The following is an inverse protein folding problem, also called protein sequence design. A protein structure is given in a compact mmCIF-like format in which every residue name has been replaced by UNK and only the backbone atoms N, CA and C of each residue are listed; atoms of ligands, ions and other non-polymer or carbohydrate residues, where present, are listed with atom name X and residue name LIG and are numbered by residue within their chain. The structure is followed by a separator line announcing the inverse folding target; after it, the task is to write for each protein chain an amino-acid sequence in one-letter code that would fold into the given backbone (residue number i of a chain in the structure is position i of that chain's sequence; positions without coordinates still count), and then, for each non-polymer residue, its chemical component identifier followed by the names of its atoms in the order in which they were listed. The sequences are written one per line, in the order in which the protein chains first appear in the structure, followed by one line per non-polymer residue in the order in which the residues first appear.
data_IF_232062409119
#
_entry.id   IF_232062409119
#
_cell.length_a   1.000
_cell.length_b   1.000
_cell.length_c   1.000
_cell.angle_alpha   90.00
_cell.angle_beta   90.00
_cell.angle_gamma   90.00
#
_symmetry.space_group_name_H-M   'P 1'
#
loop_
_entity.id
_entity.type
_entity.pdbx_description
1 polymer ?
#
# COMPACT_ATOMS: atom_id res chain seq x y z
N UNK A 1 90.33 17.92 -49.14
CA UNK A 1 88.71 17.40 -49.67
C UNK A 1 88.16 16.14 -48.84
N UNK A 2 87.15 16.77 -47.99
CA UNK A 2 86.12 16.20 -47.06
C UNK A 2 85.53 14.76 -48.10
N UNK A 3 85.64 13.42 -48.09
CA UNK A 3 85.24 12.67 -48.44
C UNK A 3 84.01 12.18 -47.79
N UNK A 4 83.11 12.65 -48.29
CA UNK A 4 81.47 11.59 -47.99
C UNK A 4 81.76 10.12 -47.96
N UNK A 5 81.37 9.80 -47.16
CA UNK A 5 81.13 8.40 -46.98
C UNK A 5 79.78 7.90 -47.05
N UNK A 6 79.26 7.37 -48.38
CA UNK A 6 77.62 6.73 -48.11
C UNK A 6 77.41 5.93 -47.57
N UNK A 7 76.65 5.69 -46.55
CA UNK A 7 76.66 4.11 -45.92
C UNK A 7 75.40 3.47 -46.29
N UNK A 8 74.93 2.87 -47.19
CA UNK A 8 73.72 2.49 -47.55
C UNK A 8 73.73 0.85 -46.73
N UNK A 9 73.12 1.19 -45.84
CA UNK A 9 72.29 0.17 -44.52
C UNK A 9 71.27 -0.64 -45.15
N UNK A 10 71.03 -2.18 -45.22
CA UNK A 10 70.00 -2.79 -45.87
C UNK A 10 69.39 -3.06 -44.22
N UNK A 11 68.34 -2.88 -44.08
CA UNK A 11 67.47 -2.89 -42.76
C UNK A 11 66.36 -3.94 -43.20
N UNK A 12 66.91 -5.71 -42.64
CA UNK A 12 66.36 -6.80 -43.04
C UNK A 12 65.19 -6.86 -41.98
N UNK A 13 64.23 -6.42 -41.65
CA UNK A 13 63.00 -6.59 -40.70
C UNK A 13 62.73 -7.97 -41.30
N UNK A 14 62.97 -8.98 -39.79
CA UNK A 14 62.94 -10.46 -39.85
C UNK A 14 61.74 -10.07 -38.85
N UNK A 15 59.82 -9.53 -39.01
CA UNK A 15 59.14 -9.95 -38.46
C UNK A 15 58.08 -10.19 -39.40
N UNK A 16 57.43 -10.96 -38.86
CA UNK A 16 55.84 -11.69 -39.53
C UNK A 16 55.13 -10.02 -39.63
N UNK A 17 53.88 -10.20 -40.83
CA UNK A 17 52.92 -9.15 -41.37
C UNK A 17 51.99 -9.00 -39.65
N UNK A 18 52.31 -7.69 -39.52
CA UNK A 18 50.68 -7.44 -38.42
C UNK A 18 49.97 -6.21 -39.18
N UNK A 19 48.76 -6.56 -39.14
CA UNK A 19 47.89 -6.28 -40.63
C UNK A 19 47.49 -4.93 -39.47
N UNK A 20 46.72 -5.00 -38.84
CA UNK A 20 46.20 -3.68 -37.84
C UNK A 20 47.03 -3.00 -36.89
N UNK A 21 48.69 -3.49 -36.68
CA UNK A 21 49.49 -2.66 -36.48
C UNK A 21 48.90 -2.64 -34.70
N UNK A 22 48.51 -3.68 -34.00
CA UNK A 22 48.89 -3.85 -32.38
C UNK A 22 49.82 -3.96 -31.71
N UNK A 23 50.93 -4.79 -32.54
CA UNK A 23 51.96 -5.01 -32.23
C UNK A 23 51.80 -6.36 -32.16
N UNK A 24 51.44 -7.39 -32.06
CA UNK A 24 50.25 -8.80 -32.57
C UNK A 24 51.05 -9.32 -34.00
N UNK A 25 51.91 -10.16 -33.96
CA UNK A 25 52.00 -10.64 -35.55
C UNK A 25 51.35 -11.43 -35.82
N UNK A 26 50.46 -11.14 -37.42
CA UNK A 26 49.17 -11.89 -37.64
C UNK A 26 49.05 -13.71 -37.66
N UNK A 27 50.32 -14.47 -37.53
CA UNK A 27 50.40 -15.77 -36.93
C UNK A 27 49.99 -15.92 -35.81
N UNK A 28 49.96 -15.07 -34.97
CA UNK A 28 49.85 -15.10 -33.27
C UNK A 28 48.74 -14.00 -32.64
N UNK A 29 47.60 -14.16 -33.74
CA UNK A 29 47.04 -13.14 -33.81
C UNK A 29 46.02 -13.43 -34.11
N UNK A 30 44.71 -13.52 -32.76
CA UNK A 30 43.49 -14.35 -33.17
C UNK A 30 42.53 -12.83 -33.87
N UNK A 31 42.96 -12.59 -33.97
CA UNK A 31 41.80 -10.90 -34.71
C UNK A 31 42.43 -10.28 -35.82
N UNK A 32 43.78 -10.53 -36.61
CA UNK A 32 44.53 -10.02 -37.43
C UNK A 32 44.41 -8.23 -38.11
N UNK A 33 42.63 -8.10 -37.85
CA UNK A 33 42.10 -6.89 -38.65
C UNK A 33 41.49 -5.67 -37.92
N UNK A 34 41.66 -6.38 -36.36
CA UNK A 34 41.40 -5.89 -35.27
C UNK A 34 42.15 -5.27 -33.91
N UNK A 35 42.60 -4.27 -34.47
CA UNK A 35 43.96 -4.26 -33.72
C UNK A 35 43.05 -4.17 -31.67
N UNK A 36 43.94 -5.13 -30.71
CA UNK A 36 43.49 -4.98 -29.13
C UNK A 36 44.97 -5.58 -28.52
N UNK A 37 44.79 -6.17 -28.01
CA UNK A 37 45.70 -6.54 -26.93
C UNK A 37 46.67 -7.93 -27.06
N UNK A 38 47.78 -7.68 -26.71
CA UNK A 38 48.83 -8.78 -26.29
C UNK A 38 48.24 -9.62 -25.37
N UNK A 39 47.54 -9.57 -24.85
CA UNK A 39 46.88 -10.00 -23.52
C UNK A 39 45.81 -10.95 -24.28
N UNK A 40 45.63 -11.17 -24.90
CA UNK A 40 43.97 -11.39 -25.86
C UNK A 40 44.55 -12.03 -27.02
N UNK A 41 45.87 -12.51 -27.41
CA UNK A 41 46.46 -12.79 -28.37
C UNK A 41 46.48 -11.59 -29.97
N UNK A 42 46.08 -10.41 -29.54
CA UNK A 42 45.68 -9.23 -30.62
C UNK A 42 44.22 -9.37 -30.47
N UNK A 43 43.31 -9.61 -29.81
CA UNK A 43 41.91 -9.54 -29.70
C UNK A 43 41.64 -8.04 -28.78
N UNK A 44 40.67 -7.72 -29.20
CA UNK A 44 40.32 -6.05 -28.22
C UNK A 44 39.09 -6.71 -26.78
N UNK A 45 39.79 -5.74 -25.90
CA UNK A 45 38.76 -5.64 -25.05
C UNK A 45 38.04 -3.65 -24.49
N UNK A 46 37.19 -3.73 -25.18
CA UNK A 46 36.50 -2.11 -25.53
C UNK A 46 36.38 -1.55 -24.59
N UNK A 47 36.07 -2.20 -23.35
CA UNK A 47 35.75 -1.65 -21.90
C UNK A 47 37.02 -1.85 -21.22
N UNK A 48 37.63 -2.80 -21.14
CA UNK A 48 38.89 -2.75 -20.30
C UNK A 48 38.64 -3.67 -18.91
N UNK A 49 37.55 -4.50 -19.12
CA UNK A 49 37.38 -5.23 -17.67
C UNK A 49 38.17 -6.60 -17.69
N UNK A 50 38.82 -7.14 -18.21
CA UNK A 50 39.64 -7.65 -18.65
C UNK A 50 38.86 -8.76 -19.27
N UNK A 51 38.32 -8.98 -19.99
CA UNK A 51 37.16 -10.10 -21.18
C UNK A 51 37.75 -9.73 -22.51
N UNK A 52 37.64 -10.26 -23.18
CA UNK A 52 38.13 -10.05 -24.86
C UNK A 52 36.89 -10.10 -25.24
N UNK A 53 36.36 -9.25 -25.87
CA UNK A 53 35.08 -8.68 -26.54
C UNK A 53 34.50 -10.08 -27.04
N UNK A 54 35.18 -11.07 -27.65
CA UNK A 54 34.72 -11.97 -28.12
C UNK A 54 33.93 -13.03 -27.64
N UNK A 55 34.09 -12.63 -25.93
CA UNK A 55 34.03 -14.09 -24.79
C UNK A 55 33.29 -13.17 -23.69
N UNK A 56 33.07 -11.68 -24.57
CA UNK A 56 32.39 -10.46 -23.42
C UNK A 56 30.57 -10.65 -23.58
N UNK A 57 29.37 -10.90 -23.16
CA UNK A 57 28.45 -10.29 -23.39
C UNK A 57 27.72 -9.18 -23.68
N UNK A 58 28.59 -8.20 -22.84
CA UNK A 58 28.49 -6.93 -22.94
C UNK A 58 29.79 -5.61 -22.96
N UNK A 59 30.31 -6.21 -24.05
CA UNK A 59 31.70 -5.83 -24.55
C UNK A 59 31.93 -4.45 -24.41
N UNK A 60 30.77 -3.30 -23.94
CA UNK A 60 31.09 -1.92 -24.01
C UNK A 60 30.32 -1.45 -22.64
N UNK A 61 30.14 -2.39 -21.87
CA UNK A 61 30.11 -1.93 -20.34
C UNK A 61 30.93 -2.60 -19.59
N UNK A 62 31.53 -2.71 -18.90
CA UNK A 62 32.81 -3.00 -18.03
C UNK A 62 31.75 -4.07 -17.12
N UNK A 63 32.28 -5.05 -16.92
CA UNK A 63 31.58 -5.93 -16.00
C UNK A 63 32.10 -7.66 -15.00
N UNK A 64 32.03 -8.15 -14.39
CA UNK A 64 32.34 -9.36 -13.98
C UNK A 64 32.36 -10.58 -14.63
N UNK A 65 33.58 -11.07 -14.49
CA UNK A 65 33.38 -12.90 -15.03
C UNK A 65 32.46 -13.70 -14.63
N UNK A 66 31.99 -13.57 -13.63
CA UNK A 66 30.22 -14.19 -13.15
C UNK A 66 29.61 -14.02 -14.00
N UNK A 67 29.51 -13.39 -14.67
CA UNK A 67 28.09 -12.94 -15.70
C UNK A 67 28.89 -11.94 -16.73
N UNK A 68 29.70 -13.04 -17.51
CA UNK A 68 30.42 -13.22 -18.91
C UNK A 68 30.79 -11.33 -19.44
N UNK A 69 31.23 -10.52 -18.39
CA UNK A 69 31.61 -9.54 -18.58
C UNK A 69 29.97 -8.42 -18.52
N UNK A 70 28.98 -8.86 -18.01
CA UNK A 70 28.26 -8.11 -17.92
C UNK A 70 28.30 -7.45 -16.22
N UNK A 71 27.64 -5.91 -15.81
CA UNK A 71 27.82 -5.61 -14.67
C UNK A 71 26.82 -6.07 -13.93
N UNK A 72 26.48 -6.07 -13.00
CA UNK A 72 25.57 -6.14 -11.87
C UNK A 72 25.47 -4.95 -10.96
N UNK A 73 24.71 -4.13 -10.99
CA UNK A 73 24.90 -2.56 -10.83
C UNK A 73 23.89 -2.31 -9.42
N UNK A 74 23.32 -3.45 -8.76
CA UNK A 74 22.79 -3.42 -7.79
C UNK A 74 23.20 -4.21 -6.44
N UNK A 75 24.02 -5.35 -7.16
CA UNK A 75 24.64 -6.35 -6.40
C UNK A 75 23.70 -7.45 -6.01
N UNK A 76 22.76 -7.74 -6.54
CA UNK A 76 21.71 -8.86 -6.08
C UNK A 76 22.35 -10.52 -6.82
N UNK A 77 23.29 -10.83 -7.42
CA UNK A 77 23.63 -11.66 -8.32
C UNK A 77 22.97 -12.03 -9.45
N UNK A 78 22.00 -10.92 -9.97
CA UNK A 78 21.54 -11.09 -11.64
C UNK A 78 21.94 -9.62 -11.89
N UNK A 79 23.05 -10.24 -13.27
CA UNK A 79 23.75 -9.55 -14.44
C UNK A 79 21.92 -8.15 -14.80
N UNK A 80 22.77 -7.09 -15.23
CA UNK A 80 22.23 -6.04 -16.23
C UNK A 80 21.07 -6.54 -16.91
N UNK A 81 21.58 -7.16 -18.29
CA UNK A 81 21.02 -7.49 -19.22
C UNK A 81 19.67 -8.24 -18.78
N UNK A 82 19.36 -9.36 -17.67
CA UNK A 82 19.27 -10.31 -17.45
C UNK A 82 18.25 -10.04 -16.35
N UNK A 83 18.41 -8.11 -15.65
CA UNK A 83 17.70 -7.94 -14.84
C UNK A 83 16.54 -7.20 -14.86
N UNK A 84 15.51 -7.00 -14.44
CA UNK A 84 14.25 -6.58 -14.55
C UNK A 84 14.18 -5.51 -14.15
N UNK A 85 15.18 -5.33 -12.83
CA UNK A 85 15.30 -3.96 -11.98
C UNK A 85 16.55 -3.59 -11.40
N UNK A 86 17.17 -3.27 -12.38
CA UNK A 86 18.81 -3.39 -12.26
C UNK A 86 19.34 -2.04 -11.29
N UNK A 87 18.51 -1.71 -10.99
CA UNK A 87 18.97 -0.53 -9.43
C UNK A 87 18.51 -0.69 -8.41
N UNK A 88 17.58 -1.63 -8.26
CA UNK A 88 17.08 -2.08 -7.08
C UNK A 88 17.74 -3.79 -6.80
N UNK A 89 18.05 -3.66 -5.51
CA UNK A 89 18.81 -5.58 -5.24
C UNK A 89 17.26 -6.40 -4.76
N UNK A 90 16.74 -7.67 -5.48
CA UNK A 90 16.12 -8.08 -5.80
C UNK A 90 16.56 -9.92 -5.90
N UNK A 91 15.28 -10.81 -6.09
CA UNK A 91 15.73 -12.05 -6.21
C UNK A 91 15.62 -12.69 -7.03
N UNK A 92 16.42 -13.64 -7.56
CA UNK A 92 16.79 -14.10 -8.95
C UNK A 92 15.78 -14.99 -9.11
N UNK A 93 14.95 -15.32 -8.48
CA UNK A 93 13.59 -15.97 -9.10
C UNK A 93 12.46 -15.36 -8.95
N UNK A 94 13.05 -13.45 -9.27
CA UNK A 94 11.51 -12.72 -10.06
C UNK A 94 12.27 -11.68 -11.18
N UNK A 95 14.08 -12.29 -11.02
CA UNK A 95 14.53 -12.07 -12.61
C UNK A 95 14.99 -10.48 -12.16
N UNK A 96 15.65 -10.36 -10.86
CA UNK A 96 16.43 -9.58 -10.11
C UNK A 96 15.41 -8.29 -9.15
N UNK A 97 13.85 -8.21 -9.74
CA UNK A 97 13.24 -7.68 -8.25
C UNK A 97 12.91 -7.96 -7.07
N UNK A 98 12.97 -6.85 -6.54
CA UNK A 98 11.99 -7.70 -4.97
C UNK A 98 10.97 -7.99 -4.77
N UNK A 99 11.33 -8.89 -3.29
CA UNK A 99 9.41 -9.30 -2.74
C UNK A 99 10.28 -8.91 -1.32
N UNK A 100 9.50 -7.29 -1.49
CA UNK A 100 9.67 -6.93 0.09
C UNK A 100 9.20 -7.43 1.41
N UNK A 101 7.98 -8.16 1.17
CA UNK A 101 7.65 -8.59 2.29
C UNK A 101 7.99 -10.27 2.96
N UNK A 102 8.31 -10.98 1.45
CA UNK A 102 8.25 -11.83 1.36
C UNK A 102 7.34 -13.06 1.14
N UNK A 103 6.24 -12.68 0.89
CA UNK A 103 4.93 -13.78 0.44
C UNK A 103 5.01 -14.08 -0.83
N UNK A 104 5.90 -14.09 -1.48
CA UNK A 104 6.62 -14.67 -3.22
C UNK A 104 5.78 -14.05 -3.65
N UNK A 105 5.17 -12.96 -4.03
CA UNK A 105 4.96 -11.73 -5.17
C UNK A 105 5.93 -10.73 -5.08
N UNK A 106 6.77 -10.98 -6.77
CA UNK A 106 7.18 -9.39 -6.54
C UNK A 106 6.46 -7.93 -6.37
N UNK A 107 7.07 -7.40 -5.97
CA UNK A 107 6.45 -5.84 -5.07
C UNK A 107 6.04 -4.94 -6.69
N UNK A 108 6.19 -5.42 -7.57
CA UNK A 108 5.48 -4.74 -9.01
C UNK A 108 4.16 -5.38 -9.31
N UNK A 109 4.09 -6.36 -8.76
CA UNK A 109 2.82 -7.32 -8.90
C UNK A 109 1.93 -7.34 -7.34
N UNK A 110 2.50 -6.85 -6.44
CA UNK A 110 1.89 -7.20 -5.05
C UNK A 110 0.82 -5.62 -5.11
N UNK A 111 -0.04 -5.90 -4.71
CA UNK A 111 -1.16 -4.82 -4.08
C UNK A 111 -0.75 -4.50 -2.48
N UNK A 112 0.46 -5.07 -1.99
CA UNK A 112 0.55 -4.95 -0.91
C UNK A 112 2.05 -4.68 -0.41
N UNK A 113 2.84 -4.75 -1.16
CA UNK A 113 4.49 -5.13 -1.46
C UNK A 113 5.25 -4.46 0.13
N UNK A 114 4.45 -4.47 1.14
CA UNK A 114 4.86 -4.28 2.58
C UNK A 114 4.00 -4.97 3.54
N UNK A 115 3.47 -5.74 3.65
CA UNK A 115 2.40 -6.64 4.19
C UNK A 115 1.96 -8.14 3.49
N UNK A 116 2.58 -9.12 4.09
CA UNK A 116 2.88 -10.15 3.35
C UNK A 116 1.16 -11.04 3.56
N UNK A 117 0.57 -11.25 2.04
CA UNK A 117 -0.75 -12.18 2.23
C UNK A 117 -0.86 -13.51 0.81
N UNK A 118 -1.65 -13.48 0.75
CA UNK A 118 -2.14 -14.81 -0.43
C UNK A 118 -2.36 -14.51 -1.54
N UNK A 119 -1.65 -14.59 -2.52
CA UNK A 119 -1.74 -14.22 -3.77
C UNK A 119 -3.70 -14.46 -4.06
N UNK A 120 -4.10 -15.15 -3.49
CA UNK A 120 -5.85 -14.82 -4.15
C UNK A 120 -6.01 -12.97 -3.72
N UNK A 121 -5.58 -12.99 -2.95
CA UNK A 121 -6.28 -11.12 -2.72
C UNK A 121 -4.79 -10.37 -3.20
N UNK A 122 -4.05 -10.42 -4.08
CA UNK A 122 -3.08 -9.61 -4.98
C UNK A 122 -2.02 -9.52 -3.96
N UNK A 123 -1.53 -10.39 -3.06
CA UNK A 123 -0.78 -9.89 -1.97
C UNK A 123 -1.22 -9.20 -0.71
N UNK A 124 -2.49 -9.26 -0.58
CA UNK A 124 -2.68 -8.07 0.36
C UNK A 124 -2.82 -9.00 1.55
N UNK A 125 -2.96 -9.05 3.04
CA UNK A 125 -3.41 -9.74 3.96
C UNK A 125 -4.83 -9.83 4.26
N UNK A 126 -5.44 -10.45 5.36
CA UNK A 126 -6.92 -11.14 5.01
C UNK A 126 -7.14 -11.32 6.56
N UNK A 127 -7.13 -10.24 7.95
CA UNK A 127 -6.80 -10.51 9.14
C UNK A 127 -7.72 -11.03 9.99
N UNK A 128 -8.34 -11.40 9.54
CA UNK A 128 -9.63 -12.27 10.40
C UNK A 128 -10.36 -13.43 9.83
N UNK A 129 -9.96 -13.00 8.14
CA UNK A 129 -10.08 -14.35 7.85
C UNK A 129 -11.79 -14.89 6.65
N UNK A 130 -12.15 -13.67 6.69
CA UNK A 130 -13.42 -13.48 6.44
C UNK A 130 -14.02 -13.63 4.86
N UNK A 131 -12.45 -13.34 4.18
CA UNK A 131 -12.59 -13.54 2.63
C UNK A 131 -12.30 -12.18 1.88
N UNK A 132 -12.29 -11.44 2.64
CA UNK A 132 -12.24 -9.70 1.95
C UNK A 132 -10.55 -9.35 2.98
N UNK A 133 -9.85 -8.78 1.85
CA UNK A 133 -8.29 -8.75 1.97
C UNK A 133 -9.05 -6.94 2.47
N UNK A 134 -7.83 -7.35 3.85
CA UNK A 134 -7.34 -5.96 4.92
C UNK A 134 -7.81 -4.33 4.37
N UNK A 135 -6.96 -4.32 2.54
CA UNK A 135 -7.02 -3.09 2.04
C UNK A 135 -8.96 -3.00 1.35
N UNK A 136 -9.53 -3.88 1.30
CA UNK A 136 -11.18 -3.88 0.77
C UNK A 136 -11.85 -4.11 2.28
N UNK A 137 -11.14 -4.51 3.11
CA UNK A 137 -12.20 -4.58 4.77
C UNK A 137 -12.59 -3.61 5.62
N UNK A 138 -13.69 -2.87 5.69
CA UNK A 138 -13.86 -1.70 6.06
C UNK A 138 -13.78 -2.35 8.45
N UNK A 139 -13.95 -3.65 8.62
CA UNK A 139 -13.40 -3.84 9.53
C UNK A 139 -12.46 -5.30 10.30
N UNK A 140 -11.28 -4.49 9.39
CA UNK A 140 -10.49 -5.75 9.35
C UNK A 140 -9.85 -7.06 10.32
N UNK A 141 -10.61 -6.56 11.08
CA UNK A 141 -10.08 -7.96 12.63
C UNK A 141 -11.82 -8.18 13.05
N UNK A 142 -13.11 -7.97 12.18
CA UNK A 142 -14.21 -8.23 12.58
C UNK A 142 -15.00 -8.93 11.37
N UNK A 143 -14.75 -10.41 11.55
CA UNK A 143 -15.10 -11.38 10.41
C UNK A 143 -16.70 -10.80 10.12
N UNK A 144 -16.82 -10.70 8.79
CA UNK A 144 -18.44 -9.94 8.12
C UNK A 144 -18.52 -10.52 6.73
N UNK A 145 -19.10 -10.58 6.19
CA UNK A 145 -19.67 -10.56 4.78
C UNK A 145 -18.93 -9.77 3.57
N UNK A 146 -18.31 -10.36 2.85
CA UNK A 146 -18.16 -9.58 1.18
C UNK A 146 -19.28 -8.77 0.65
N UNK A 147 -20.48 -8.92 0.94
CA UNK A 147 -21.45 -7.76 0.91
C UNK A 147 -21.75 -6.63 1.29
N UNK A 148 -21.00 -6.77 2.93
CA UNK A 148 -20.87 -5.58 3.51
C UNK A 148 -19.44 -5.39 3.67
N UNK A 149 -18.53 -5.76 2.80
CA UNK A 149 -17.33 -4.75 2.73
C UNK A 149 -16.67 -5.49 3.80
N UNK A 150 -16.11 -6.48 4.13
CA UNK A 150 -15.95 -7.17 5.66
C UNK A 150 -16.54 -7.18 6.99
N UNK A 151 -17.48 -6.03 7.06
CA UNK A 151 -17.73 -5.99 8.01
C UNK A 151 -19.49 -6.46 8.35
N UNK A 152 -19.75 -6.68 9.90
CA UNK A 152 -20.76 -8.03 10.00
C UNK A 152 -21.85 -6.97 10.12
N UNK A 153 -22.89 -7.57 9.73
CA UNK A 153 -24.23 -6.92 9.58
C UNK A 153 -25.17 -6.76 11.18
N UNK A 154 -25.56 -6.29 11.49
CA UNK A 154 -26.65 -5.92 12.63
C UNK A 154 -27.39 -6.66 12.89
N UNK A 155 -27.63 -7.40 14.22
CA UNK A 155 -27.87 -8.58 15.00
C UNK A 155 -29.31 -7.52 14.82
N UNK A 156 -30.41 -8.36 15.11
CA UNK A 156 -31.62 -8.35 15.91
C UNK A 156 -31.54 -7.65 16.92
N UNK A 157 -30.50 -8.28 18.10
CA UNK A 157 -30.38 -8.16 19.35
C UNK A 157 -29.42 -6.94 19.57
N UNK A 158 -28.40 -6.57 18.73
CA UNK A 158 -28.54 -5.47 18.56
C UNK A 158 -28.20 -4.09 18.43
N UNK A 159 -29.49 -4.48 17.34
CA UNK A 159 -30.22 -3.22 17.28
C UNK A 159 -31.84 -2.97 18.43
N UNK A 160 -31.89 -3.95 19.17
CA UNK A 160 -33.18 -4.04 20.21
C UNK A 160 -31.64 -3.08 21.09
N UNK A 161 -30.73 -3.49 21.70
CA UNK A 161 -30.41 -2.79 22.74
C UNK A 161 -29.87 -1.54 21.77
N UNK A 162 -29.38 -1.36 20.66
CA UNK A 162 -29.34 0.39 20.81
C UNK A 162 -30.34 1.31 20.90
N UNK A 163 -31.62 0.68 20.54
CA UNK A 163 -32.62 1.35 20.70
C UNK A 163 -33.40 1.46 22.07
N UNK A 164 -33.06 0.55 22.87
CA UNK A 164 -32.71 0.60 24.04
C UNK A 164 -32.44 1.67 25.44
N UNK A 165 -30.75 1.54 25.08
CA UNK A 165 -29.52 2.85 25.19
C UNK A 165 -30.32 4.03 24.95
N UNK A 166 -30.67 4.09 23.62
CA UNK A 166 -31.01 5.76 22.74
C UNK A 166 -32.29 5.92 23.86
N UNK A 167 -33.33 5.28 24.09
CA UNK A 167 -34.60 5.87 24.63
C UNK A 167 -34.44 6.21 26.55
N UNK A 168 -33.04 5.94 26.52
CA UNK A 168 -32.93 6.50 28.65
C UNK A 168 -32.04 7.51 28.12
N UNK A 169 -31.49 7.82 27.05
CA UNK A 169 -30.55 9.22 27.45
C UNK A 169 -31.37 10.34 27.81
N UNK A 170 -30.64 11.30 28.93
CA UNK A 170 -31.27 12.29 29.43
C UNK A 170 -30.60 13.41 29.07
N UNK A 171 -31.18 14.52 29.24
CA UNK A 171 -30.92 15.86 28.84
C UNK A 171 -31.14 16.93 30.32
N UNK A 172 -30.71 17.91 30.43
CA UNK A 172 -31.21 19.10 31.54
C UNK A 172 -32.32 19.34 30.69
N UNK A 173 -32.77 19.80 31.81
CA UNK A 173 -34.55 20.77 31.27
C UNK A 173 -34.57 21.40 30.10
N UNK A 174 -35.42 21.44 29.08
CA UNK A 174 -35.37 22.32 28.22
C UNK A 174 -33.94 22.64 27.85
N UNK A 175 -32.77 21.72 27.67
CA UNK A 175 -31.72 21.93 26.92
C UNK A 175 -31.53 20.29 26.17
N UNK A 176 -30.41 21.13 24.87
CA UNK A 176 -30.16 19.73 24.32
C UNK A 176 -28.26 19.31 25.39
N UNK A 177 -28.17 19.84 25.87
CA UNK A 177 -26.70 19.28 26.67
C UNK A 177 -27.44 18.01 27.53
N UNK A 178 -26.52 17.09 27.13
CA UNK A 178 -26.56 15.71 28.00
C UNK A 178 -25.78 15.46 28.93
N UNK A 179 -26.96 14.70 29.78
CA UNK A 179 -26.71 14.98 31.37
C UNK A 179 -25.38 14.02 31.46
N UNK A 180 -24.26 13.82 32.71
CA UNK A 180 -22.96 13.22 32.48
C UNK A 180 -23.52 11.73 32.82
N UNK A 181 -24.79 11.32 33.76
CA UNK A 181 -24.92 10.01 33.74
C UNK A 181 -25.26 9.38 32.52
N UNK A 182 -26.18 9.80 31.32
CA UNK A 182 -26.20 9.18 30.06
C UNK A 182 -24.58 9.28 29.49
N UNK A 183 -24.05 9.67 29.77
CA UNK A 183 -22.73 9.31 28.85
C UNK A 183 -21.71 8.15 28.89
N UNK A 184 -22.28 7.53 30.16
CA UNK A 184 -22.07 6.15 30.07
C UNK A 184 -22.96 4.77 29.11
N UNK A 185 -23.94 5.33 28.97
CA UNK A 185 -25.03 4.64 28.00
C UNK A 185 -24.73 5.14 26.73
N UNK A 186 -23.94 6.31 26.32
CA UNK A 186 -23.77 6.50 24.97
C UNK A 186 -21.76 6.16 25.05
N UNK A 187 -20.80 5.65 25.48
CA UNK A 187 -20.29 4.51 25.48
C UNK A 187 -20.28 3.31 25.02
N UNK A 188 -21.40 2.85 25.61
CA UNK A 188 -22.23 1.55 25.41
C UNK A 188 -22.88 1.77 23.76
N UNK A 189 -23.40 2.75 23.61
CA UNK A 189 -23.76 3.42 22.31
C UNK A 189 -22.82 2.60 20.97
N UNK A 190 -21.42 3.86 21.60
CA UNK A 190 -20.13 3.59 20.49
C UNK A 190 -19.95 2.58 20.43
N UNK A 191 -19.52 1.22 21.02
CA UNK A 191 -18.97 0.22 21.49
C UNK A 191 -20.32 -0.89 20.37
N UNK A 192 -21.03 -0.83 20.45
CA UNK A 192 -22.07 -1.54 19.60
C UNK A 192 -21.66 -0.98 17.96
N UNK A 193 -21.83 0.41 17.64
CA UNK A 193 -21.83 1.19 16.68
C UNK A 193 -20.15 1.07 15.78
N UNK A 194 -19.49 0.51 16.48
CA UNK A 194 -17.90 0.63 16.59
C UNK A 194 -18.09 -1.02 15.62
N UNK A 195 -18.71 -2.31 16.08
CA UNK A 195 -18.69 -3.59 15.59
C UNK A 195 -19.19 -3.15 14.67
N UNK A 196 -19.74 -2.44 14.17
CA UNK A 196 -20.85 -2.94 12.86
C UNK A 196 -20.29 -1.31 12.09
N UNK A 197 -19.05 -1.32 11.32
CA UNK A 197 -18.38 -0.33 11.13
C UNK A 197 -19.26 0.14 9.67
N UNK A 198 -19.38 -0.70 8.86
CA UNK A 198 -19.64 -0.45 7.33
C UNK A 198 -22.01 0.23 7.58
N UNK A 199 -22.25 -0.02 8.94
CA UNK A 199 -23.71 0.38 8.87
C UNK A 199 -23.99 1.82 9.60
N UNK A 200 -25.12 2.46 8.39
CA UNK A 200 -25.78 3.35 8.94
C UNK A 200 -26.30 3.86 9.97
N UNK A 201 -26.54 4.85 10.53
CA UNK A 201 -27.90 4.99 11.97
C UNK A 201 -28.51 5.91 11.56
N UNK A 202 -29.47 6.45 12.17
CA UNK A 202 -30.48 7.10 12.19
C UNK A 202 -30.91 7.59 14.08
N UNK A 203 -30.70 9.03 14.22
CA UNK A 203 -30.68 9.23 15.25
C UNK A 203 -31.63 10.18 15.79
N UNK A 204 -33.11 9.36 16.35
CA UNK A 204 -34.24 10.60 16.36
C UNK A 204 -34.35 10.91 17.76
N UNK A 205 -34.77 12.47 17.66
CA UNK A 205 -34.86 13.08 18.54
C UNK A 205 -36.51 12.68 18.95
N UNK A 206 -37.01 12.76 20.17
CA UNK A 206 -38.78 13.01 20.16
C UNK A 206 -38.75 14.42 21.94
N UNK A 207 -39.59 14.22 22.06
CA UNK A 207 -40.37 15.40 23.29
C UNK A 207 -41.72 14.74 23.66
N UNK A 208 -42.35 15.04 24.93
CA UNK A 208 -43.33 15.09 25.22
C UNK A 208 -44.22 16.47 24.73
N UNK A 209 -45.49 16.52 24.84
CA UNK A 209 -46.29 17.78 24.43
C UNK A 209 -46.09 18.90 25.52
N UNK A 210 -45.13 19.15 26.25
CA UNK A 210 -45.20 19.65 27.34
C UNK A 210 -44.08 21.38 26.55
N UNK A 211 -45.14 22.19 26.10
CA UNK A 211 -44.62 23.42 25.80
C UNK A 211 -44.82 23.94 24.08
N UNK A 212 -44.79 24.20 23.51
CA UNK A 212 -44.72 25.04 21.80
C UNK A 212 -44.47 23.79 20.74
N UNK A 213 -45.78 23.17 20.03
CA UNK A 213 -44.38 22.51 18.93
C UNK A 213 -43.67 22.67 18.36
N UNK A 214 -43.52 24.18 18.27
CA UNK A 214 -42.42 24.63 17.44
C UNK A 214 -41.01 24.45 18.30
N UNK A 215 -41.00 24.87 19.25
CA UNK A 215 -40.02 24.96 20.23
C UNK A 215 -39.59 23.29 20.61
N UNK A 216 -40.86 22.08 20.78
CA UNK A 216 -40.13 20.74 20.57
C UNK A 216 -39.62 20.04 19.43
N UNK A 217 -40.46 20.54 18.09
CA UNK A 217 -39.42 20.05 16.96
C UNK A 217 -38.00 20.64 17.06
N UNK A 218 -37.61 22.15 17.53
CA UNK A 218 -36.32 22.08 17.37
C UNK A 218 -35.50 21.60 18.80
N UNK A 219 -36.03 21.24 19.63
CA UNK A 219 -35.31 20.49 20.93
C UNK A 219 -35.09 19.27 20.78
N UNK A 220 -35.85 18.76 20.09
CA UNK A 220 -35.96 17.29 19.35
C UNK A 220 -34.56 16.94 18.57
N UNK A 221 -34.73 17.91 17.77
CA UNK A 221 -33.44 18.11 16.39
C UNK A 221 -32.59 18.49 17.04
N UNK A 222 -31.99 19.93 17.84
CA UNK A 222 -30.82 19.85 18.61
C UNK A 222 -30.79 18.70 19.72
N UNK A 223 -31.45 18.02 20.48
CA UNK A 223 -30.88 16.70 21.09
C UNK A 223 -30.36 15.63 20.41
N UNK A 224 -30.75 15.37 19.15
CA UNK A 224 -30.09 14.45 18.12
C UNK A 224 -28.90 14.99 17.68
N UNK A 225 -28.88 16.02 17.37
CA UNK A 225 -27.35 16.33 17.16
C UNK A 225 -26.40 16.53 18.05
N UNK A 226 -26.87 16.69 19.57
CA UNK A 226 -25.97 16.58 20.51
C UNK A 226 -25.13 15.29 20.52
N UNK A 227 -26.36 14.07 20.86
CA UNK A 227 -25.96 12.88 20.23
C UNK A 227 -25.02 12.59 19.46
N UNK A 228 -25.33 12.94 17.94
CA UNK A 228 -24.41 13.12 16.92
C UNK A 228 -23.24 13.62 17.35
N UNK A 229 -22.99 14.95 17.72
CA UNK A 229 -21.69 14.95 17.78
C UNK A 229 -20.81 14.55 19.29
N UNK A 230 -21.60 13.94 19.94
CA UNK A 230 -20.88 13.49 20.68
C UNK A 230 -20.15 12.21 20.57
N UNK A 231 -21.06 11.34 19.60
CA UNK A 231 -20.24 9.95 18.94
C UNK A 231 -19.49 10.43 18.03
N UNK A 232 -19.25 11.15 17.66
CA UNK A 232 -18.36 11.93 16.60
C UNK A 232 -17.10 12.39 17.28
N UNK A 233 -17.11 13.00 18.40
CA UNK A 233 -16.04 13.04 19.12
C UNK A 233 -15.38 11.72 20.02
N UNK A 234 -15.83 10.51 19.88
CA UNK A 234 -15.63 9.05 20.75
C UNK A 234 -15.34 8.28 19.19
N UNK A 235 -15.05 9.32 17.77
CA UNK A 235 -14.88 8.31 16.77
C UNK A 235 -15.50 7.80 15.75
N UNK A 236 -16.77 7.54 15.79
CA UNK A 236 -17.85 7.34 14.91
C UNK A 236 -17.82 8.38 13.60
N UNK A 237 -17.67 7.74 12.51
CA UNK A 237 -17.54 8.74 11.12
C UNK A 237 -18.88 9.32 11.36
N UNK A 238 -18.99 10.59 11.05
CA UNK A 238 -20.05 11.51 10.60
C UNK A 238 -20.88 10.99 9.92
N UNK A 239 -20.33 10.75 8.61
CA UNK A 239 -21.10 10.64 7.43
C UNK A 239 -21.96 9.22 7.60
N UNK A 240 -21.99 8.28 8.65
CA UNK A 240 -22.85 6.91 8.96
C UNK A 240 -23.70 7.47 9.65
N UNK A 241 -23.63 8.97 10.13
CA UNK A 241 -24.76 9.34 11.43
C UNK A 241 -26.12 10.45 10.35
N UNK A 242 -27.23 9.87 10.90
CA UNK A 242 -28.01 11.08 10.38
C UNK A 242 -28.68 11.55 11.85
N UNK A 243 -29.61 12.65 11.91
CA UNK A 243 -30.16 12.80 12.70
C UNK A 243 -31.70 13.65 12.06
N UNK A 244 -32.72 13.40 13.14
CA UNK A 244 -34.06 13.75 13.00
C UNK A 244 -34.44 14.46 14.19
N UNK A 245 -35.27 15.44 14.33
CA UNK A 245 -36.03 15.71 15.23
C UNK A 245 -37.65 15.57 15.33
N UNK A 246 -38.27 14.99 15.69
CA UNK A 246 -39.56 14.64 15.75
C UNK A 246 -40.80 15.17 16.63
N UNK A 247 -40.08 16.21 17.33
CA UNK A 247 -41.06 16.46 18.56
C UNK A 247 -41.91 15.82 19.20
N UNK A 248 -42.89 16.09 19.53
CA UNK A 248 -44.23 15.11 19.97
C UNK A 248 -45.18 14.49 18.96
N UNK A 249 -44.54 14.77 17.59
CA UNK A 249 -45.00 13.91 16.71
C UNK A 249 -45.38 12.94 16.51
N UNK A 250 -44.24 11.71 17.48
CA UNK A 250 -44.02 10.38 17.21
C UNK A 250 -44.07 9.81 18.44
N UNK A 251 -45.13 9.71 19.98
CA UNK A 251 -45.10 9.47 20.69
C UNK A 251 -44.98 7.77 20.99
N UNK A 252 -44.67 7.21 21.55
CA UNK A 252 -44.61 5.85 22.06
C UNK A 252 -45.23 5.81 23.03
N UNK A 253 -45.46 6.38 23.78
CA UNK A 253 -46.71 6.50 24.90
C UNK A 253 -47.73 7.44 24.77
N UNK A 254 -49.08 7.30 25.53
CA UNK A 254 -49.95 8.55 25.50
C UNK A 254 -49.41 9.70 26.11
N UNK A 255 -49.05 10.77 26.02
CA UNK A 255 -49.22 11.81 26.33
C UNK A 255 -49.90 12.54 27.43
N UNK A 256 -51.06 11.75 27.41
CA UNK A 256 -52.20 12.56 28.42
C UNK A 256 -51.77 12.07 30.40
N UNK A 257 -50.53 10.88 30.24
CA UNK A 257 -50.21 10.48 31.67
C UNK A 257 -48.66 10.79 31.99
N UNK A 258 -48.97 10.85 33.28
CA UNK A 258 -46.82 11.60 33.41
C UNK A 258 -46.40 10.18 33.31
N UNK A 259 -46.54 8.87 33.39
CA UNK A 259 -45.23 7.85 32.61
C UNK A 259 -45.50 7.87 31.11
N UNK A 260 -46.55 8.55 30.54
CA UNK A 260 -46.65 8.12 28.79
C UNK A 260 -45.85 9.54 28.32
N UNK A 261 -45.44 11.07 29.14
CA UNK A 261 -45.00 11.71 28.78
C UNK A 261 -43.45 11.35 29.14
N UNK A 262 -43.16 10.93 30.10
CA UNK A 262 -41.81 10.10 30.79
C UNK A 262 -40.91 9.65 29.40
N UNK A 263 -41.78 8.35 28.83
CA UNK A 263 -41.41 7.65 28.11
C UNK A 263 -41.27 8.24 25.89
N UNK A 264 -41.88 9.26 26.26
CA UNK A 264 -41.52 10.18 25.10
C UNK A 264 -40.58 11.32 25.11
N UNK A 265 -39.77 11.13 26.04
CA UNK A 265 -38.87 12.38 26.28
C UNK A 265 -37.47 11.51 25.73
#
# INVERSE_FOLDING_TARGET
HPHFQHNVGLSINFGGKDSDQDGVYDQHDDCPKTPGLPLFNGCPDSDGDGIEDSKDACPEVPGLLEFNGCADSDGDGVADPNDKCPSVAGLSKFDGCPDSDGDGIEDSKDECPNAAGPSVYGGCPDTDGDGVSDQNDKCPEVVGPADNSGCPNPTAEAIEKLNALGAVVQFELNKSNIKSEALDLLLAVYEIMSTYGNTNFLIEGHTDTSGPKAFNNKLSLDRANEVKSHLVDKGVDADRLSTVGYGEDKPKESNKTRKGRIANR
#
